data_IF_359000538649
#
_entry.id   IF_359000538649
#
_cell.length_a   1.000
_cell.length_b   1.000
_cell.length_c   1.000
_cell.angle_alpha   90.00
_cell.angle_beta   90.00
_cell.angle_gamma   90.00
#
_symmetry.space_group_name_H-M   'P 1'
#
loop_
_entity.id
_entity.type
_entity.pdbx_description
1 polymer ?
#
# COMPACT_ATOMS: atom_id res chain seq x y z
N UNK A 1 17.51 -44.20 54.02
CA UNK A 1 15.69 -43.20 54.16
C UNK A 1 16.25 -42.43 53.18
N UNK A 2 14.67 -42.20 52.37
CA UNK A 2 14.72 -40.91 51.73
C UNK A 2 13.14 -41.40 50.83
N UNK A 3 12.48 -41.30 51.43
CA UNK A 3 10.76 -41.45 50.92
C UNK A 3 10.93 -39.82 50.09
N UNK A 4 10.88 -39.57 49.44
CA UNK A 4 10.47 -38.26 48.31
C UNK A 4 9.04 -38.36 48.68
N UNK A 5 8.66 -37.49 49.21
CA UNK A 5 6.96 -36.63 49.35
C UNK A 5 6.47 -36.59 47.79
N UNK A 6 5.68 -37.92 47.32
CA UNK A 6 4.68 -37.15 46.24
C UNK A 6 3.71 -36.65 47.04
N UNK A 7 4.15 -34.94 46.40
CA UNK A 7 2.41 -34.07 47.16
C UNK A 7 1.88 -34.73 45.27
N UNK A 8 0.55 -35.01 46.02
CA UNK A 8 -0.88 -35.18 44.80
C UNK A 8 -0.90 -33.79 44.56
N UNK A 9 -1.51 -33.65 43.04
CA UNK A 9 -2.14 -32.76 42.30
C UNK A 9 -3.50 -31.78 42.98
N UNK A 10 -3.10 -30.81 43.77
CA UNK A 10 -4.57 -30.61 44.72
C UNK A 10 -5.75 -29.83 43.63
N UNK A 11 -6.68 -30.19 44.33
CA UNK A 11 -7.66 -29.59 43.02
C UNK A 11 -7.41 -28.10 42.45
N UNK A 12 -7.25 -27.61 44.12
CA UNK A 12 -6.98 -25.61 43.60
C UNK A 12 -5.59 -25.67 42.85
N UNK A 13 -4.48 -26.41 42.47
CA UNK A 13 -3.54 -26.34 41.47
C UNK A 13 -3.56 -26.51 40.11
N UNK A 14 -4.98 -27.34 40.08
CA UNK A 14 -5.79 -27.86 38.85
C UNK A 14 -6.18 -26.53 38.22
N UNK A 15 -7.17 -25.81 39.38
CA UNK A 15 -8.09 -24.85 38.92
C UNK A 15 -7.22 -23.33 38.84
N UNK A 16 -6.21 -23.18 39.68
CA UNK A 16 -4.92 -21.96 39.38
C UNK A 16 -4.28 -22.37 38.00
N UNK A 17 -4.15 -23.92 37.61
CA UNK A 17 -3.79 -24.27 36.18
C UNK A 17 -4.38 -23.57 34.74
N UNK A 18 -5.89 -23.81 35.12
CA UNK A 18 -7.04 -23.75 34.27
C UNK A 18 -7.14 -21.80 34.39
N UNK A 19 -6.94 -21.58 35.44
CA UNK A 19 -7.14 -19.84 34.93
C UNK A 19 -6.23 -19.16 34.16
N UNK A 20 -4.68 -19.43 34.96
CA UNK A 20 -3.73 -18.92 34.03
C UNK A 20 -3.41 -19.47 32.58
N UNK A 21 -4.13 -20.69 32.10
CA UNK A 21 -4.44 -21.07 30.64
C UNK A 21 -5.29 -20.37 30.24
N UNK A 22 -6.71 -19.77 30.40
CA UNK A 22 -7.55 -19.10 29.79
C UNK A 22 -7.37 -18.07 29.99
N UNK A 23 -6.80 -17.42 30.93
CA UNK A 23 -5.76 -16.08 30.23
C UNK A 23 -4.54 -15.88 29.41
N UNK A 24 -3.98 -17.15 29.58
CA UNK A 24 -2.79 -17.24 27.82
C UNK A 24 -3.65 -16.56 26.87
N UNK A 25 -4.78 -18.14 26.91
CA UNK A 25 -5.61 -18.75 25.41
C UNK A 25 -6.53 -16.41 25.27
N UNK A 26 -6.50 -16.32 26.10
CA UNK A 26 -7.61 -14.76 25.65
C UNK A 26 -6.02 -13.73 25.38
N UNK A 27 -5.43 -13.85 25.56
CA UNK A 27 -3.88 -13.04 24.99
C UNK A 27 -3.32 -13.12 23.72
N UNK A 28 -3.33 -14.65 23.28
CA UNK A 28 -3.10 -15.23 22.26
C UNK A 28 -3.91 -14.88 20.85
N UNK A 29 -5.71 -14.84 21.19
CA UNK A 29 -6.35 -14.49 20.56
C UNK A 29 -6.43 -12.70 20.48
N UNK A 30 -6.03 -11.93 21.17
CA UNK A 30 -6.24 -10.35 20.89
C UNK A 30 -4.82 -10.55 19.57
N UNK A 31 -3.98 -10.89 19.94
CA UNK A 31 -2.56 -10.90 18.94
C UNK A 31 -3.14 -11.46 17.32
N UNK A 32 -3.77 -12.44 17.42
CA UNK A 32 -4.10 -12.85 16.18
C UNK A 32 -5.08 -11.99 16.06
N UNK A 33 -6.14 -10.99 15.93
CA UNK A 33 -6.89 -10.21 15.54
C UNK A 33 -6.34 -9.45 15.07
N UNK A 34 -5.19 -8.68 15.82
CA UNK A 34 -4.28 -7.63 15.57
C UNK A 34 -3.57 -7.96 14.16
N UNK A 35 -3.22 -9.39 13.96
CA UNK A 35 -2.30 -9.65 13.07
C UNK A 35 -2.98 -9.58 11.66
N UNK A 36 -4.60 -10.14 11.49
CA UNK A 36 -5.32 -9.69 10.42
C UNK A 36 -6.10 -8.82 9.83
N UNK A 37 -5.88 -7.89 10.59
CA UNK A 37 -6.04 -6.84 10.32
C UNK A 37 -4.48 -5.60 9.86
N UNK A 38 -3.44 -6.24 10.39
CA UNK A 38 -2.57 -5.45 9.59
C UNK A 38 -2.08 -6.08 8.54
N UNK A 39 -2.13 -7.53 8.31
CA UNK A 39 -2.23 -8.67 7.04
C UNK A 39 -2.95 -7.86 5.84
N UNK A 40 -4.53 -7.62 6.11
CA UNK A 40 -5.30 -7.23 5.57
C UNK A 40 -4.72 -6.00 4.89
N UNK A 41 -4.31 -4.64 5.61
CA UNK A 41 -3.95 -3.40 5.64
C UNK A 41 -2.13 -3.58 4.34
N UNK A 42 -1.55 -4.06 4.56
CA UNK A 42 -0.50 -5.06 4.21
C UNK A 42 -0.96 -4.92 2.12
N UNK A 43 -1.65 -6.24 2.74
CA UNK A 43 -2.28 -6.70 1.26
C UNK A 43 -2.99 -5.93 0.17
N UNK A 44 -3.81 -4.96 0.57
CA UNK A 44 -4.26 -3.69 0.39
C UNK A 44 -3.43 -2.74 -0.28
N UNK A 45 -2.37 -2.42 0.07
CA UNK A 45 -0.91 -1.38 -0.05
C UNK A 45 -0.05 -2.04 -1.17
N UNK A 46 -0.36 -3.50 -1.29
CA UNK A 46 0.72 -4.28 -2.58
C UNK A 46 -0.34 -4.67 -3.48
N UNK A 47 -1.35 -4.29 -3.77
CA UNK A 47 -2.68 -4.49 -4.72
C UNK A 47 -2.64 -3.11 -5.10
N UNK A 48 -2.59 -1.54 -4.36
CA UNK A 48 -2.27 -0.78 -4.40
C UNK A 48 -1.37 -0.20 -5.31
N UNK A 49 -0.18 -0.78 -5.05
CA UNK A 49 0.88 -0.36 -5.75
C UNK A 49 1.36 -1.37 -7.17
N UNK A 50 0.53 -2.25 -7.13
CA UNK A 50 1.45 -3.06 -8.30
C UNK A 50 0.23 -2.16 -9.35
N UNK A 51 -1.12 -2.02 -9.04
CA UNK A 51 -1.98 -1.26 -9.96
C UNK A 51 -1.24 -0.18 -10.37
N UNK A 52 -0.95 0.87 -9.40
CA UNK A 52 -0.04 1.80 -9.62
C UNK A 52 0.82 1.57 -10.59
N UNK A 53 1.97 0.90 -10.34
CA UNK A 53 3.13 0.39 -11.10
C UNK A 53 2.60 -0.20 -12.57
N UNK A 54 1.31 -0.65 -12.64
CA UNK A 54 0.80 -0.87 -14.09
C UNK A 54 0.51 -0.35 -14.60
N UNK A 55 0.14 0.84 -14.06
CA UNK A 55 -0.88 1.56 -14.79
C UNK A 55 0.95 2.80 -15.25
N UNK A 56 1.29 2.97 -14.36
CA UNK A 56 2.71 3.88 -14.65
C UNK A 56 3.25 3.19 -15.94
N UNK A 57 3.41 1.98 -15.68
CA UNK A 57 4.24 1.23 -17.25
C UNK A 57 3.13 1.28 -18.31
N UNK A 58 2.03 1.01 -18.64
CA UNK A 58 1.14 1.50 -19.49
C UNK A 58 1.07 2.71 -20.15
N UNK A 59 1.64 3.74 -19.08
CA UNK A 59 1.49 5.40 -19.31
C UNK A 59 3.02 5.54 -20.02
N UNK A 60 3.87 4.82 -19.90
CA UNK A 60 5.19 4.89 -20.65
C UNK A 60 5.36 4.10 -22.04
N UNK A 61 4.41 3.47 -22.44
CA UNK A 61 4.48 2.77 -23.74
C UNK A 61 3.73 3.68 -24.25
N UNK A 62 2.86 4.93 -24.35
CA UNK A 62 2.17 5.70 -24.73
C UNK A 62 2.68 6.57 -25.52
N UNK A 63 3.11 6.75 -26.69
CA UNK A 63 3.57 7.82 -27.84
C UNK A 63 3.02 9.13 -27.07
N UNK A 64 1.35 9.14 -27.35
CA UNK A 64 0.85 10.67 -27.49
C UNK A 64 0.28 10.49 -26.07
N UNK A 65 0.23 11.41 -25.00
CA UNK A 65 -0.35 11.71 -23.96
C UNK A 65 -1.05 12.88 -23.93
N UNK A 66 -2.45 12.86 -23.48
CA UNK A 66 -3.47 13.95 -23.74
C UNK A 66 -3.21 14.83 -21.62
N UNK A 67 -2.42 16.03 -21.48
CA UNK A 67 -2.72 16.47 -20.23
C UNK A 67 -4.02 16.69 -19.85
N UNK A 68 -3.78 16.87 -18.25
CA UNK A 68 -5.02 16.67 -17.34
C UNK A 68 -5.16 15.53 -16.73
N UNK A 69 -6.24 15.46 -15.57
CA UNK A 69 -6.64 14.57 -14.82
C UNK A 69 -7.33 13.42 -15.63
N UNK A 70 -7.30 11.97 -15.89
CA UNK A 70 -8.02 10.81 -16.23
C UNK A 70 -7.94 9.64 -15.74
N UNK A 71 -8.84 8.73 -15.35
CA UNK A 71 -9.24 7.48 -14.84
C UNK A 71 -8.08 6.49 -15.86
N UNK A 72 -7.69 5.95 -14.57
CA UNK A 72 -6.20 5.00 -14.72
C UNK A 72 -7.26 3.71 -15.90
N UNK A 73 -6.71 3.42 -17.51
CA UNK A 73 -6.67 2.28 -17.85
C UNK A 73 -7.08 1.04 -17.61
N UNK A 74 -5.84 0.73 -16.40
CA UNK A 74 -5.35 -0.60 -16.29
C UNK A 74 -6.77 -0.82 -14.74
N UNK A 75 -7.40 0.08 -14.38
CA UNK A 75 -8.43 -0.20 -13.17
C UNK A 75 -9.83 -0.99 -13.27
N UNK A 76 -9.46 -2.23 -13.37
CA UNK A 76 -10.69 -3.43 -13.21
C UNK A 76 -11.68 -3.27 -12.20
N UNK A 77 -11.11 -2.57 -11.02
CA UNK A 77 -11.38 -3.01 -9.48
C UNK A 77 -12.09 -2.12 -8.92
N UNK A 78 -13.25 -2.14 -8.69
CA UNK A 78 -14.08 -1.15 -7.91
C UNK A 78 -14.17 -0.69 -7.12
N UNK A 79 -12.92 -1.79 -6.45
CA UNK A 79 -12.47 -1.40 -4.56
C UNK A 79 -11.51 0.01 -4.53
N UNK A 80 -10.92 0.35 -5.47
CA UNK A 80 -10.12 0.93 -5.78
C UNK A 80 -9.99 2.18 -7.00
N UNK A 81 -9.57 3.70 -6.60
CA UNK A 81 -10.22 4.50 -7.58
C UNK A 81 -8.64 4.66 -7.67
N UNK A 82 -8.52 4.87 -9.24
CA UNK A 82 -7.24 5.05 -9.78
C UNK A 82 -7.07 6.29 -10.56
N UNK A 83 -6.47 7.57 -10.81
CA UNK A 83 -6.57 8.49 -11.53
C UNK A 83 -4.92 8.50 -11.98
N UNK A 84 -4.90 9.23 -12.93
CA UNK A 84 -3.53 9.41 -13.87
C UNK A 84 -4.10 11.20 -13.86
N UNK A 85 -2.82 11.71 -13.56
CA UNK A 85 -2.53 13.20 -13.79
C UNK A 85 -1.15 13.64 -14.67
N UNK A 86 -1.57 13.78 -15.46
CA UNK A 86 -0.47 13.99 -16.93
C UNK A 86 -0.11 15.94 -17.06
N UNK A 87 0.88 16.51 -16.58
CA UNK A 87 1.51 17.57 -16.36
C UNK A 87 2.78 17.96 -17.31
N UNK A 88 2.23 18.28 -18.17
CA UNK A 88 3.51 19.03 -19.49
C UNK A 88 4.66 19.53 -18.70
N UNK A 89 5.76 19.58 -18.80
CA UNK A 89 7.23 20.05 -17.82
C UNK A 89 7.79 20.34 -19.50
N UNK A 90 8.48 21.22 -19.09
CA UNK A 90 9.69 21.83 -20.36
C UNK A 90 11.01 21.77 -19.21
N UNK A 91 11.98 20.97 -20.19
CA UNK A 91 13.39 21.13 -19.88
C UNK A 91 14.07 22.18 -20.00
N UNK A 92 14.49 22.69 -18.71
CA UNK A 92 15.95 23.91 -19.26
C UNK A 92 17.54 23.35 -19.86
N UNK A 93 17.36 23.64 -20.62
CA UNK A 93 18.82 22.69 -21.89
C UNK A 93 20.05 23.17 -20.67
N UNK A 94 20.03 24.21 -20.02
CA UNK A 94 21.15 24.68 -19.45
C UNK A 94 21.41 24.27 -17.97
N UNK A 95 20.38 23.84 -17.36
CA UNK A 95 20.50 23.68 -15.78
C UNK A 95 20.25 22.03 -15.31
N UNK A 96 19.34 21.54 -16.59
CA UNK A 96 19.06 19.86 -16.85
C UNK A 96 17.88 19.55 -15.53
N UNK A 97 17.58 20.85 -15.30
CA UNK A 97 15.83 20.91 -14.76
C UNK A 97 14.37 20.84 -15.21
N UNK A 98 13.43 20.12 -14.78
CA UNK A 98 12.31 20.37 -15.46
C UNK A 98 11.33 21.09 -14.58
N UNK A 99 10.33 22.32 -15.33
CA UNK A 99 9.44 22.41 -14.47
C UNK A 99 8.51 22.03 -15.35
N UNK A 100 7.40 21.90 -14.37
CA UNK A 100 6.12 21.01 -14.69
C UNK A 100 5.12 22.54 -15.25
N UNK A 101 4.44 22.90 -15.16
CA UNK A 101 3.36 23.12 -15.81
C UNK A 101 2.27 22.91 -16.73
N UNK A 102 0.79 23.29 -16.38
CA UNK A 102 -0.49 22.49 -17.13
C UNK A 102 -0.33 24.12 -18.49
N UNK A 103 0.45 25.05 -18.54
CA UNK A 103 0.47 26.09 -19.14
C UNK A 103 1.81 26.13 -19.87
N UNK A 104 3.01 25.11 -19.94
CA UNK A 104 3.92 24.66 -20.43
C UNK A 104 3.73 25.11 -22.51
N UNK A 105 4.73 25.92 -22.52
CA UNK A 105 4.80 25.93 -24.08
C UNK A 105 5.83 25.37 -24.62
N UNK A 106 5.61 24.43 -25.81
CA UNK A 106 6.36 23.71 -26.15
C UNK A 106 7.04 22.72 -25.07
N UNK A 107 6.27 21.62 -24.37
CA UNK A 107 6.74 20.75 -23.52
C UNK A 107 7.42 19.87 -24.07
N UNK A 108 8.69 19.67 -23.48
CA UNK A 108 10.16 18.47 -23.88
C UNK A 108 9.49 16.92 -23.28
N UNK A 109 9.31 17.41 -22.00
CA UNK A 109 8.19 15.89 -20.92
C UNK A 109 7.02 15.92 -20.23
N UNK A 110 6.79 15.22 -20.15
CA UNK A 110 5.22 15.15 -19.26
C UNK A 110 5.78 14.58 -17.91
N UNK A 111 4.98 14.83 -16.79
CA UNK A 111 5.21 14.35 -15.71
C UNK A 111 4.36 13.48 -15.33
N UNK A 112 3.77 12.43 -15.16
CA UNK A 112 2.82 11.29 -15.14
C UNK A 112 2.42 11.00 -13.65
N UNK A 113 1.54 11.02 -12.71
CA UNK A 113 1.22 10.94 -11.45
C UNK A 113 0.05 9.81 -11.27
N UNK A 114 0.41 8.62 -10.88
CA UNK A 114 -0.91 8.08 -11.13
C UNK A 114 -0.89 7.86 -9.30
N UNK A 115 -2.41 7.91 -8.96
CA UNK A 115 -2.70 8.10 -7.75
C UNK A 115 -3.88 6.97 -7.52
N UNK A 116 -3.82 6.08 -7.06
CA UNK A 116 -4.60 4.93 -6.42
C UNK A 116 -4.67 4.83 -4.84
N UNK A 117 -6.35 5.42 -4.53
CA UNK A 117 -7.14 5.74 -3.57
C UNK A 117 -7.43 4.40 -3.09
N UNK A 118 -7.60 3.59 -1.69
CA UNK A 118 -8.53 2.95 -1.62
C UNK A 118 -9.50 3.73 -0.35
N UNK A 119 -10.55 3.95 -0.70
CA UNK A 119 -11.58 4.20 0.24
C UNK A 119 -11.29 3.32 1.60
N UNK A 120 -11.37 4.69 3.02
CA UNK A 120 -10.77 4.24 4.35
C UNK A 120 -9.23 3.34 4.65
N UNK A 121 -8.88 2.80 3.87
CA UNK A 121 -7.24 2.46 3.81
C UNK A 121 -6.30 2.98 3.41
N UNK A 122 -6.37 3.93 2.55
CA UNK A 122 -5.04 4.78 2.50
C UNK A 122 -5.22 5.38 0.60
N UNK A 123 -3.44 6.12 0.52
CA UNK A 123 -3.61 6.26 -0.87
C UNK A 123 -1.89 5.96 -1.51
N UNK A 124 -2.16 5.64 -2.36
CA UNK A 124 -0.49 5.10 -3.10
C UNK A 124 -0.49 6.44 -4.45
N UNK A 125 0.90 7.16 -4.22
CA UNK A 125 0.72 7.94 -5.55
C UNK A 125 2.77 7.41 -5.70
N UNK A 126 2.46 7.40 -7.18
CA UNK A 126 3.32 7.10 -8.20
C UNK A 126 3.77 8.76 -9.00
N UNK A 127 5.13 9.12 -8.97
CA UNK A 127 5.27 10.15 -9.72
C UNK A 127 6.60 9.63 -10.72
N UNK A 128 6.67 9.89 -11.87
CA UNK A 128 7.71 9.71 -12.98
C UNK A 128 7.70 10.81 -14.34
N UNK A 129 9.09 11.21 -14.49
CA UNK A 129 9.12 12.33 -15.79
C UNK A 129 9.24 11.06 -17.03
N UNK A 130 8.61 11.19 -17.96
CA UNK A 130 8.76 10.95 -18.85
C UNK A 130 8.68 11.82 -20.39
N UNK A 131 9.80 11.48 -21.45
CA UNK A 131 10.46 12.46 -22.24
C UNK A 131 8.69 12.43 -23.52
N UNK A 132 8.72 13.53 -23.78
CA UNK A 132 7.45 13.69 -25.12
C UNK A 132 8.14 13.52 -26.21
N UNK A 133 7.57 12.53 -26.88
CA UNK A 133 8.14 11.61 -28.32
C UNK A 133 7.23 12.83 -29.24
#
# INVERSE_FOLDING_TARGET
MNRARQSGFTLIEAVIALLILGLGIMWLVSALTSSYQINGRASGNERATMLARTEMNYQRGLTTRTSGTSSCAASTDSTFTCSVTITPCTLDSSTGIATCSSTATSPTLDQVAVTVTRPGRGTVSLTSLVFRQ
#
